data_IF_192731965069
#
_entry.id   IF_192731965069
#
_cell.length_a   1.000
_cell.length_b   1.000
_cell.length_c   1.000
_cell.angle_alpha   90.00
_cell.angle_beta   90.00
_cell.angle_gamma   90.00
#
_symmetry.space_group_name_H-M   'P 1'
#
loop_
_entity.id
_entity.type
_entity.pdbx_description
1 polymer ?
#
# COMPACT_ATOMS: atom_id res chain seq x y z
N UNK A 1 -6.33 -11.26 20.48
CA UNK A 1 -6.83 -12.97 19.24
C UNK A 1 -5.72 -12.10 17.99
N UNK A 2 -4.49 -13.31 17.56
CA UNK A 2 -4.61 -13.43 15.83
C UNK A 2 -5.07 -13.02 15.32
N UNK A 3 -4.82 -12.37 14.12
CA UNK A 3 -5.90 -11.97 13.10
C UNK A 3 -4.69 -12.00 11.67
N UNK A 4 -6.15 -12.24 10.94
CA UNK A 4 -5.18 -12.14 9.18
C UNK A 4 -5.53 -10.77 8.59
N UNK A 5 -4.52 -10.54 7.73
CA UNK A 5 -4.20 -9.44 7.19
C UNK A 5 -4.03 -9.21 5.74
N UNK A 6 -4.86 -8.55 4.56
CA UNK A 6 -4.52 -9.09 3.18
C UNK A 6 -3.79 -7.18 2.74
N UNK A 7 -2.74 -7.51 1.89
CA UNK A 7 -3.01 -6.13 1.06
C UNK A 7 -3.20 -6.18 -0.26
N UNK A 8 -3.71 -5.03 -1.18
CA UNK A 8 -3.95 -5.20 -2.54
C UNK A 8 -4.23 -4.18 -3.33
N UNK A 9 -3.34 -3.74 -4.01
CA UNK A 9 -3.75 -2.46 -5.26
C UNK A 9 -4.55 -2.94 -6.37
N UNK A 10 -5.75 -2.83 -5.75
CA UNK A 10 -6.62 -2.96 -6.49
C UNK A 10 -7.17 -2.50 -8.33
N UNK A 11 -6.51 -1.28 -8.21
CA UNK A 11 -6.53 -0.48 -9.24
C UNK A 11 -8.59 -0.46 -10.11
N UNK A 12 -8.49 0.17 -9.01
CA UNK A 12 -10.14 0.27 -9.03
C UNK A 12 -11.13 -0.25 -8.18
N UNK A 13 -11.69 -0.07 -7.53
CA UNK A 13 -12.20 -1.09 -6.16
C UNK A 13 -13.76 -1.43 -7.31
N UNK A 14 -14.71 -0.46 -7.84
CA UNK A 14 -15.61 -0.62 -8.98
C UNK A 14 -15.77 -1.28 -9.62
N UNK A 15 -15.02 -0.98 -10.43
CA UNK A 15 -14.28 -1.94 -11.65
C UNK A 15 -14.48 -3.32 -11.39
N UNK A 16 -13.79 -3.40 -10.23
CA UNK A 16 -12.88 -4.88 -9.50
C UNK A 16 -13.93 -5.09 -8.51
N UNK A 17 -15.16 -4.98 -8.25
CA UNK A 17 -15.89 -5.33 -6.98
C UNK A 17 -16.14 -6.89 -6.54
N UNK A 18 -16.40 -7.00 -8.07
CA UNK A 18 -16.69 -9.25 -8.19
C UNK A 18 -15.05 -9.84 -8.14
N UNK A 19 -14.41 -9.38 -7.98
CA UNK A 19 -12.91 -9.52 -7.93
C UNK A 19 -12.75 -9.91 -6.52
N UNK A 20 -12.66 -8.16 -5.70
CA UNK A 20 -12.85 -7.84 -4.24
C UNK A 20 -13.93 -9.08 -3.57
N UNK A 21 -15.18 -9.17 -3.95
CA UNK A 21 -15.87 -10.39 -3.34
C UNK A 21 -15.57 -11.31 -3.42
N UNK A 22 -15.11 -11.60 -4.42
CA UNK A 22 -14.56 -13.12 -4.78
C UNK A 22 -13.42 -13.75 -3.21
N UNK A 23 -12.20 -12.53 -3.44
CA UNK A 23 -11.48 -12.99 -2.93
C UNK A 23 -11.42 -12.75 -1.40
N UNK A 24 -12.74 -11.79 -0.77
CA UNK A 24 -13.04 -12.09 0.96
C UNK A 24 -13.74 -13.49 0.80
N UNK A 25 -14.39 -13.57 -0.31
CA UNK A 25 -15.31 -14.89 0.17
C UNK A 25 -14.34 -16.36 0.37
N UNK A 26 -13.24 -16.53 -0.73
CA UNK A 26 -12.53 -17.39 -0.89
C UNK A 26 -11.21 -17.68 0.27
N UNK A 27 -10.43 -16.24 0.45
CA UNK A 27 -8.95 -16.20 1.13
C UNK A 27 -9.93 -15.77 2.51
N UNK A 28 -10.88 -15.25 2.79
CA UNK A 28 -11.48 -14.26 4.39
C UNK A 28 -10.51 -13.92 4.50
N UNK A 29 -9.93 -13.26 4.49
CA UNK A 29 -9.03 -12.21 5.24
C UNK A 29 -9.76 -11.48 6.68
N UNK A 30 -9.40 -11.29 7.56
CA UNK A 30 -9.97 -10.79 9.10
C UNK A 30 -10.04 -9.28 8.45
N UNK A 31 -9.16 -8.75 7.76
CA UNK A 31 -8.72 -7.00 7.26
C UNK A 31 -8.02 -7.15 5.87
N UNK A 32 -8.68 -6.69 5.27
CA UNK A 32 -8.36 -6.24 3.99
C UNK A 32 -7.69 -4.46 3.86
N UNK A 33 -6.71 -4.68 3.07
CA UNK A 33 -6.52 -2.88 3.03
C UNK A 33 -6.03 -2.62 1.42
N UNK A 34 -6.86 -1.80 0.78
CA UNK A 34 -7.24 -1.43 -0.76
C UNK A 34 -5.99 -0.60 -0.68
N UNK A 35 -5.62 -0.63 -2.26
CA UNK A 35 -4.97 0.94 -2.53
C UNK A 35 -5.61 0.96 -4.47
N UNK A 36 -5.32 2.20 -4.62
CA UNK A 36 -5.89 2.46 -6.27
C UNK A 36 -7.19 2.42 -6.11
N UNK A 37 -8.20 3.01 -4.84
CA UNK A 37 -9.73 2.24 -4.65
C UNK A 37 -10.21 3.41 -5.70
N UNK A 38 -10.07 4.45 -6.61
CA UNK A 38 -10.38 5.40 -7.61
C UNK A 38 -11.66 5.44 -7.40
N UNK A 39 -12.03 6.05 -6.27
CA UNK A 39 -13.36 6.31 -5.86
C UNK A 39 -13.58 7.27 -4.84
N UNK A 40 -14.80 8.26 -5.03
CA UNK A 40 -15.19 8.95 -3.73
C UNK A 40 -15.38 7.66 -2.88
N UNK A 41 -15.34 8.15 -1.20
CA UNK A 41 -15.87 6.82 -0.16
C UNK A 41 -17.51 6.71 -0.60
N UNK A 42 -17.87 7.44 -1.02
CA UNK A 42 -19.38 7.07 -0.85
C UNK A 42 -20.38 6.61 -2.15
N UNK A 43 -19.38 6.06 -2.96
CA UNK A 43 -19.10 5.48 -4.44
C UNK A 43 -18.58 4.30 -4.23
N UNK A 44 -17.82 4.14 -2.73
CA UNK A 44 -16.91 2.34 -2.92
C UNK A 44 -18.25 1.56 -2.31
N UNK A 45 -17.84 -0.08 -3.06
CA UNK A 45 -19.27 -0.91 -3.41
C UNK A 45 -19.24 -1.60 -1.77
N UNK A 46 -19.74 -1.04 -1.07
CA UNK A 46 -20.02 -1.24 0.68
C UNK A 46 -20.55 -2.45 0.71
N UNK A 47 -21.94 -2.07 0.76
CA UNK A 47 -23.14 -3.20 0.87
C UNK A 47 -22.83 -4.77 0.32
N UNK A 48 -21.75 -4.74 -0.90
CA UNK A 48 -21.86 -6.53 -1.63
C UNK A 48 -20.20 -6.66 -0.23
N UNK A 49 -19.52 -6.31 0.16
CA UNK A 49 -18.85 -6.28 1.30
C UNK A 49 -19.53 -6.35 2.81
N UNK A 50 -19.97 -5.80 3.00
CA UNK A 50 -21.12 -5.83 4.08
C UNK A 50 -21.65 -7.25 4.10
N UNK A 51 -22.55 -8.05 3.19
CA UNK A 51 -23.08 -8.88 2.78
C UNK A 51 -21.74 -10.27 3.21
N UNK A 52 -20.80 -9.90 2.89
CA UNK A 52 -19.66 -11.00 3.73
C UNK A 52 -19.18 -10.97 4.81
N UNK A 53 -19.41 -10.06 5.73
CA UNK A 53 -18.99 -9.82 7.08
C UNK A 53 -18.54 -8.81 7.27
N UNK A 54 -18.19 -7.79 6.35
CA UNK A 54 -16.57 -6.80 6.70
C UNK A 54 -17.73 -5.56 6.01
N UNK A 55 -17.81 -5.39 8.00
CA UNK A 55 -19.14 -4.15 8.09
C UNK A 55 -18.51 -2.88 8.39
N UNK A 56 -17.25 -3.25 8.45
CA UNK A 56 -16.22 -2.01 9.17
C UNK A 56 -15.90 -1.87 8.06
N UNK A 57 -15.67 -0.13 7.63
CA UNK A 57 -14.52 0.36 6.25
C UNK A 57 -14.05 2.23 7.07
N UNK A 58 -12.66 2.10 7.40
CA UNK A 58 -12.14 3.16 6.73
C UNK A 58 -11.45 3.64 5.41
N UNK A 59 -11.72 4.54 5.43
CA UNK A 59 -11.43 4.84 3.95
C UNK A 59 -10.91 6.71 3.84
N UNK A 60 -10.06 7.08 2.51
CA UNK A 60 -9.86 8.04 1.98
C UNK A 60 -10.19 7.87 0.70
N UNK A 61 -11.48 8.21 0.16
CA UNK A 61 -11.75 8.28 -1.48
C UNK A 61 -10.86 9.64 -2.26
N UNK A 62 -10.90 9.66 -3.80
CA UNK A 62 -10.29 9.86 -4.61
C UNK A 62 -11.17 10.13 -5.72
N UNK A 63 -11.84 11.05 -6.76
CA UNK A 63 -12.46 10.36 -7.58
C UNK A 63 -11.40 10.02 -8.89
N UNK A 64 -11.82 8.99 -9.60
CA UNK A 64 -10.25 8.49 -10.69
C UNK A 64 -9.34 8.24 -10.31
N UNK A 65 -8.37 8.72 -9.68
CA UNK A 65 -7.50 8.36 -8.72
C UNK A 65 -7.15 8.00 -7.87
N UNK A 66 -5.99 7.37 -7.22
CA UNK A 66 -5.92 7.17 -5.52
C UNK A 66 -6.33 6.95 -4.72
N UNK A 67 -7.02 6.84 -3.29
CA UNK A 67 -7.81 6.62 -2.96
C UNK A 67 -7.61 5.15 -2.10
N UNK A 68 -7.76 4.72 -0.54
CA UNK A 68 -6.90 3.89 0.08
C UNK A 68 -8.35 3.37 1.35
N UNK A 69 -8.54 2.49 1.05
CA UNK A 69 -9.68 1.45 1.63
C UNK A 69 -9.00 0.73 2.59
N UNK A 70 -9.52 0.52 4.19
CA UNK A 70 -9.50 -1.06 5.00
C UNK A 70 -10.92 -1.46 5.38
N UNK A 71 -10.90 -2.48 4.98
CA UNK A 71 -12.34 -2.74 5.57
C UNK A 71 -11.76 -4.02 6.67
N UNK A 72 -12.66 -4.35 7.40
CA UNK A 72 -12.87 -5.65 8.01
C UNK A 72 -14.35 -6.30 8.39
N UNK A 73 -13.57 -6.96 8.93
CA UNK A 73 -14.81 -7.94 10.12
C UNK A 73 -14.27 -7.49 11.56
N UNK A 74 -13.45 -7.32 12.00
CA UNK A 74 -13.28 -6.61 13.14
C UNK A 74 -13.49 -5.36 13.48
N UNK A 75 -14.23 -5.04 15.01
CA UNK A 75 -14.27 -3.03 14.79
C UNK A 75 -12.91 -2.36 14.56
N UNK A 76 -13.29 -1.29 14.04
CA UNK A 76 -12.35 -0.36 13.61
C UNK A 76 -12.44 0.91 13.90
N UNK A 77 -11.55 1.99 14.80
CA UNK A 77 -11.91 3.27 14.53
C UNK A 77 -11.05 4.07 13.86
N UNK A 78 -11.02 5.13 13.12
CA UNK A 78 -10.28 5.34 12.61
C UNK A 78 -9.31 6.00 13.17
N UNK A 79 -7.88 6.18 13.02
CA UNK A 79 -6.54 6.38 14.06
C UNK A 79 -5.90 7.67 12.86
N UNK A 80 -6.71 8.21 11.72
CA UNK A 80 -6.27 9.42 11.57
C UNK A 80 -5.56 8.79 9.55
N UNK A 81 -5.36 10.50 8.95
CA UNK A 81 -5.28 10.04 7.53
C UNK A 81 -4.25 11.23 6.71
N UNK A 82 -3.23 11.15 6.93
CA UNK A 82 -2.02 12.58 6.67
C UNK A 82 -1.90 12.37 5.41
N UNK A 83 -1.73 13.55 4.95
CA UNK A 83 -1.46 14.15 3.51
C UNK A 83 -0.17 14.17 3.56
N UNK A 84 0.90 13.25 3.15
CA UNK A 84 2.43 13.42 3.34
C UNK A 84 2.90 14.59 1.97
N UNK A 85 3.65 15.18 2.02
CA UNK A 85 4.36 16.10 1.58
C UNK A 85 2.65 17.30 0.59
N UNK A 86 1.73 17.43 1.19
CA UNK A 86 0.82 18.33 1.08
C UNK A 86 0.63 18.63 -0.50
N UNK A 87 -0.03 17.25 -0.95
CA UNK A 87 -0.16 16.60 -2.22
C UNK A 87 -1.59 17.01 -2.87
N UNK A 88 -2.50 16.94 -1.45
CA UNK A 88 -4.11 16.99 -1.74
C UNK A 88 -4.20 15.61 -1.85
N UNK A 89 -3.86 14.11 -1.77
CA UNK A 89 -3.79 13.17 -2.72
C UNK A 89 -4.50 12.24 -1.10
N UNK A 90 -5.10 11.20 -1.88
CA UNK A 90 -5.62 10.40 -0.73
C UNK A 90 -5.11 9.00 -0.97
N UNK A 91 -3.55 8.77 -0.22
CA UNK A 91 -2.82 8.01 0.07
C UNK A 91 -2.35 7.36 1.17
N UNK A 92 -3.25 7.77 2.07
CA UNK A 92 -2.89 7.47 3.16
C UNK A 92 -4.17 7.17 4.52
N UNK A 93 -4.23 6.07 4.91
CA UNK A 93 -5.65 5.98 6.17
C UNK A 93 -4.85 5.00 7.27
N UNK A 94 -5.43 5.04 8.69
CA UNK A 94 -4.87 4.38 9.52
C UNK A 94 -6.31 4.30 10.17
N UNK A 95 -6.09 2.49 10.44
CA UNK A 95 -7.16 2.58 11.44
C UNK A 95 -6.75 1.74 12.52
N UNK A 96 -7.36 1.91 13.93
CA UNK A 96 -6.99 1.17 14.97
C UNK A 96 -8.05 -0.28 15.32
N UNK A 97 -7.72 -1.11 15.54
CA UNK A 97 -8.44 -2.63 16.61
C UNK A 97 -8.68 -2.43 17.90
N UNK A 98 -9.47 -2.90 17.98
CA UNK A 98 -9.97 -2.80 19.58
C UNK A 98 -8.68 -3.39 20.32
N UNK A 99 -8.14 -4.15 20.34
CA UNK A 99 -6.58 -5.01 20.20
C UNK A 99 -5.33 -4.13 20.38
N UNK A 100 -5.69 -2.87 20.22
CA UNK A 100 -5.04 -1.77 20.02
C UNK A 100 -3.82 -1.66 19.05
N UNK A 101 -3.68 -2.53 17.93
CA UNK A 101 -3.22 -2.65 16.68
C UNK A 101 -3.81 -1.48 15.87
N UNK A 102 -2.51 -0.67 15.80
CA UNK A 102 -3.12 0.17 14.73
C UNK A 102 -2.48 0.11 13.39
N UNK A 103 -3.34 -0.07 12.21
CA UNK A 103 -2.76 -0.55 10.65
C UNK A 103 -3.14 0.37 10.05
N UNK A 104 -1.41 0.84 9.19
CA UNK A 104 -1.86 2.13 8.49
C UNK A 104 -1.57 1.16 6.88
N UNK A 105 -2.57 1.88 5.90
CA UNK A 105 -2.88 1.75 4.89
C UNK A 105 -1.80 2.67 3.78
N UNK A 106 -1.01 2.13 3.08
CA UNK A 106 -0.56 3.33 2.31
C UNK A 106 -0.43 3.05 0.72
N UNK A 107 -0.53 3.96 0.01
CA UNK A 107 -0.06 4.25 -1.07
C UNK A 107 0.97 5.72 -1.59
N UNK A 108 2.25 4.90 -1.97
CA UNK A 108 3.44 5.62 -2.15
C UNK A 108 3.06 6.08 -3.58
N UNK A 109 3.26 7.59 -4.19
CA UNK A 109 3.57 7.77 -5.23
C UNK A 109 4.39 6.63 -6.49
N UNK A 110 3.63 6.71 -7.67
CA UNK A 110 4.36 5.51 -8.61
C UNK A 110 5.88 6.41 -8.81
N UNK A 111 6.09 7.84 -9.06
CA UNK A 111 6.90 8.46 -9.32
C UNK A 111 6.99 8.77 -10.90
N UNK A 112 6.31 8.46 -11.85
CA UNK A 112 6.78 8.71 -13.32
C UNK A 112 7.46 7.63 -13.54
N UNK A 113 7.90 7.98 -15.32
CA UNK A 113 8.79 7.59 -15.86
C UNK A 113 10.18 7.14 -15.76
N UNK A 114 10.56 8.73 -15.13
CA UNK A 114 12.04 9.17 -15.03
C UNK A 114 12.58 9.08 -14.07
N UNK A 115 13.36 8.77 -13.27
CA UNK A 115 14.14 8.84 -11.78
C UNK A 115 14.78 10.37 -11.66
N UNK A 116 14.40 10.93 -12.18
CA UNK A 116 15.25 12.48 -11.81
C UNK A 116 14.13 13.21 -11.32
N UNK A 117 14.57 14.17 -10.94
CA UNK A 117 13.26 15.17 -9.50
C UNK A 117 13.57 16.39 -10.55
N UNK A 118 14.48 16.78 -11.37
CA UNK A 118 15.24 17.99 -11.89
C UNK A 118 13.85 18.21 -13.17
N UNK A 119 13.92 16.53 -14.29
CA UNK A 119 13.06 16.81 -15.25
C UNK A 119 11.79 15.87 -15.03
N UNK A 120 11.16 15.35 -13.74
CA UNK A 120 9.99 14.38 -13.40
C UNK A 120 9.64 15.01 -12.07
N UNK A 121 8.80 15.80 -12.17
CA UNK A 121 8.12 16.44 -10.76
C UNK A 121 7.16 15.33 -9.64
N UNK A 122 6.83 13.96 -10.64
CA UNK A 122 6.18 13.53 -10.00
C UNK A 122 7.51 11.95 -9.31
N UNK A 123 8.29 12.47 -9.95
CA UNK A 123 9.65 11.60 -8.94
C UNK A 123 10.21 12.31 -7.82
N UNK A 124 10.26 13.83 -8.05
CA UNK A 124 10.43 14.78 -7.24
C UNK A 124 9.34 14.17 -5.73
N UNK A 125 8.29 14.61 -5.94
CA UNK A 125 6.92 14.26 -5.23
C UNK A 125 7.02 12.75 -4.17
N UNK A 126 7.04 11.83 -5.09
CA UNK A 126 7.56 10.30 -4.29
C UNK A 126 8.79 10.57 -3.38
N UNK A 127 9.95 11.01 -3.69
CA UNK A 127 10.66 11.28 -2.39
C UNK A 127 10.49 12.27 -1.88
N UNK A 128 10.06 13.39 -1.49
CA UNK A 128 9.05 14.33 -0.43
C UNK A 128 7.99 13.75 0.02
N UNK A 129 7.19 12.77 -0.44
CA UNK A 129 6.43 11.76 -0.15
C UNK A 129 7.01 10.81 0.97
N UNK A 130 8.41 10.30 0.68
CA UNK A 130 8.75 9.35 1.52
C UNK A 130 9.49 10.05 2.84
N UNK A 131 10.14 11.27 2.35
CA UNK A 131 10.43 11.87 3.28
C UNK A 131 9.67 12.39 4.19
N UNK A 132 8.58 12.69 4.08
CA UNK A 132 7.36 13.43 5.02
C UNK A 132 6.91 12.24 6.18
N UNK A 133 6.82 10.55 5.40
CA UNK A 133 6.74 9.51 6.01
C UNK A 133 7.95 9.34 7.22
N UNK A 134 9.00 9.35 6.85
CA UNK A 134 10.08 9.27 7.43
C UNK A 134 10.11 10.34 8.91
N UNK A 135 9.53 11.30 8.61
CA UNK A 135 9.92 12.38 9.29
C UNK A 135 8.58 12.00 10.14
N UNK A 136 7.25 11.93 10.07
CA UNK A 136 6.14 11.48 10.92
C UNK A 136 6.48 10.12 11.79
N UNK A 137 6.95 9.15 11.25
CA UNK A 137 7.20 8.25 11.91
C UNK A 137 8.54 8.59 12.96
N UNK A 138 9.09 9.59 12.38
CA UNK A 138 10.33 9.25 13.45
C UNK A 138 9.98 10.49 14.93
N UNK A 139 9.03 11.20 14.41
CA UNK A 139 8.45 11.77 15.69
C UNK A 139 7.26 11.22 16.56
N UNK A 140 6.49 10.28 15.67
CA UNK A 140 5.23 9.63 16.55
C UNK A 140 6.02 8.64 16.92
N UNK A 141 6.65 7.26 16.27
CA UNK A 141 7.57 6.23 17.01
C UNK A 141 6.54 5.32 16.75
N UNK A 142 5.44 4.72 15.91
CA UNK A 142 4.21 3.86 16.41
C UNK A 142 4.95 3.12 16.83
N UNK A 143 4.15 2.47 17.96
CA UNK A 143 3.95 0.88 18.44
C UNK A 143 2.82 0.63 18.43
N UNK A 144 2.88 -1.26 18.37
CA UNK A 144 1.72 -1.78 18.01
C UNK A 144 1.18 -1.58 16.82
N UNK A 145 1.98 -1.24 15.73
CA UNK A 145 1.87 -0.90 14.04
C UNK A 145 2.18 -1.70 13.50
N UNK A 146 1.00 -1.89 12.32
CA UNK A 146 1.00 -2.96 11.19
C UNK A 146 1.29 -1.86 9.77
N UNK A 147 2.26 -1.87 8.98
CA UNK A 147 2.31 -0.75 7.72
C UNK A 147 2.20 -1.61 7.05
N UNK A 148 1.12 -1.92 6.05
CA UNK A 148 0.94 -1.97 4.49
C UNK A 148 0.80 -1.28 3.53
N UNK A 149 0.46 -1.46 1.89
CA UNK A 149 0.40 -1.37 0.84
C UNK A 149 1.26 -1.24 -0.25
N UNK A 150 0.72 -0.61 -0.92
CA UNK A 150 1.38 -0.28 -2.72
C UNK A 150 2.54 0.97 -1.80
N UNK A 151 3.58 0.56 -1.63
CA UNK A 151 4.91 1.38 -1.89
C UNK A 151 5.64 1.65 -2.78
N UNK A 152 5.50 1.03 -3.98
CA UNK A 152 6.03 1.34 -5.51
C UNK A 152 7.43 1.39 -5.41
N UNK A 153 8.18 1.03 -4.52
CA UNK A 153 9.81 0.40 -4.49
C UNK A 153 9.62 -0.63 -4.15
N UNK A 154 10.74 -1.91 -5.15
CA UNK A 154 11.31 -3.06 -4.64
C UNK A 154 12.65 -2.86 -3.89
N UNK A 155 12.78 -3.13 -2.66
CA UNK A 155 13.95 -2.73 -1.87
C UNK A 155 15.07 -3.59 -2.14
N UNK A 156 14.95 -4.72 -2.58
CA UNK A 156 16.08 -5.52 -2.62
C UNK A 156 16.21 -6.09 -3.91
N UNK A 157 17.36 -7.00 -4.40
CA UNK A 157 18.10 -7.13 -5.70
C UNK A 157 17.46 -8.23 -5.97
N UNK A 158 16.82 -9.30 -5.24
CA UNK A 158 16.33 -10.10 -5.71
C UNK A 158 14.17 -9.99 -5.30
N UNK A 159 13.95 -8.48 -5.40
CA UNK A 159 12.32 -8.20 -5.60
C UNK A 159 12.04 -8.04 -7.15
N UNK A 160 13.43 -7.96 -8.10
CA UNK A 160 12.86 -7.70 -9.01
C UNK A 160 13.67 -9.11 -10.09
N UNK A 161 13.43 -8.63 -11.20
CA UNK A 161 13.72 -9.91 -12.36
C UNK A 161 14.85 -9.59 -12.69
N UNK A 162 15.51 -8.63 -12.60
CA UNK A 162 16.64 -7.88 -13.03
C UNK A 162 17.17 -6.82 -12.36
N UNK A 163 17.42 -7.05 -11.21
CA UNK A 163 18.48 -5.73 -10.33
C UNK A 163 19.42 -4.72 -11.00
N UNK A 164 20.54 -5.26 -12.20
CA UNK A 164 21.33 -4.28 -13.32
C UNK A 164 20.46 -3.32 -14.03
N UNK A 165 19.28 -4.32 -14.51
CA UNK A 165 18.57 -3.19 -15.94
C UNK A 165 17.44 -1.94 -15.11
N UNK A 166 17.45 -2.38 -13.91
CA UNK A 166 16.18 -1.51 -12.64
C UNK A 166 16.92 -0.58 -12.24
N UNK A 167 17.99 -0.60 -12.33
CA UNK A 167 18.82 0.54 -11.30
C UNK A 167 18.61 2.10 -11.46
N UNK A 168 18.03 2.18 -13.06
CA UNK A 168 18.07 3.39 -13.57
C UNK A 168 16.45 3.42 -14.03
N UNK A 169 15.64 2.52 -13.24
CA UNK A 169 14.20 2.15 -13.40
C UNK A 169 13.25 3.17 -12.18
N UNK A 170 12.13 3.36 -12.43
CA UNK A 170 11.54 4.29 -11.44
C UNK A 170 10.60 3.11 -10.56
N UNK A 171 10.81 2.96 -9.58
CA UNK A 171 10.44 1.74 -8.13
C UNK A 171 12.07 0.94 -7.89
N UNK A 172 13.02 0.91 -8.76
CA UNK A 172 13.92 0.23 -8.05
C UNK A 172 15.36 1.02 -8.40
N UNK A 173 15.44 2.26 -8.16
CA UNK A 173 16.96 3.44 -7.78
C UNK A 173 17.42 3.42 -6.66
N UNK A 174 18.63 3.33 -6.60
CA UNK A 174 19.12 3.25 -5.38
C UNK A 174 18.25 4.52 -4.53
N UNK A 175 18.52 5.72 -4.64
CA UNK A 175 17.69 6.63 -4.12
C UNK A 175 15.88 6.82 -3.47
N UNK A 176 15.66 5.63 -4.15
CA UNK A 176 14.06 5.35 -3.85
C UNK A 176 14.46 4.42 -2.71
N UNK A 177 15.29 3.36 -2.71
CA UNK A 177 15.56 2.35 -1.92
C UNK A 177 16.23 3.03 -0.51
N UNK A 178 17.34 4.08 -0.61
CA UNK A 178 17.81 4.47 0.24
C UNK A 178 16.46 5.22 1.57
N UNK A 179 15.38 5.98 0.66
CA UNK A 179 14.43 6.72 1.33
C UNK A 179 13.22 5.67 1.84
N UNK A 180 13.34 4.81 0.79
CA UNK A 180 12.40 3.36 2.17
C UNK A 180 13.45 3.27 3.31
N UNK A 181 14.89 2.52 3.06
CA UNK A 181 15.09 2.46 4.25
C UNK A 181 15.26 3.36 5.48
N UNK A 182 15.29 4.74 5.29
CA UNK A 182 15.30 6.00 6.20
C UNK A 182 14.00 5.65 6.53
N UNK A 183 12.71 5.34 6.15
CA UNK A 183 11.10 5.76 6.32
C UNK A 183 11.16 4.28 7.47
N UNK A 184 11.41 2.66 7.23
CA UNK A 184 11.81 1.75 7.59
C UNK A 184 12.27 2.11 9.05
N UNK A 185 13.54 2.43 9.22
CA UNK A 185 14.23 2.91 10.21
C UNK A 185 13.81 3.83 11.46
N UNK A 186 13.32 5.01 10.45
CA UNK A 186 12.53 6.30 11.63
C UNK A 186 11.23 5.65 12.16
N UNK A 187 10.74 4.09 12.04
CA UNK A 187 9.29 4.36 12.34
C UNK A 187 9.69 2.47 13.29
N UNK A 188 11.14 2.11 13.16
CA UNK A 188 11.53 1.03 13.65
C UNK A 188 10.80 -0.12 12.83
N UNK A 189 10.48 -0.30 11.82
CA UNK A 189 9.59 -1.14 11.19
C UNK A 189 10.52 -2.52 10.91
N UNK A 190 9.85 -3.51 10.84
CA UNK A 190 10.34 -4.68 10.60
C UNK A 190 9.59 -5.32 9.24
N UNK A 191 10.57 -5.67 8.06
CA UNK A 191 9.54 -6.38 7.13
C UNK A 191 9.56 -7.81 7.62
N UNK A 192 8.47 -7.85 7.74
CA UNK A 192 8.16 -9.41 8.52
C UNK A 192 8.03 -10.25 7.40
N UNK A 193 7.74 -10.23 5.59
CA UNK A 193 8.08 -10.83 4.78
C UNK A 193 9.26 -11.82 4.36
N UNK A 194 10.18 -10.53 4.60
CA UNK A 194 12.04 -10.79 4.29
C UNK A 194 12.48 -11.62 5.41
N UNK A 195 11.56 -11.56 7.00
CA UNK A 195 11.84 -12.37 7.88
C UNK A 195 11.66 -13.96 7.75
N UNK A 196 10.30 -14.16 6.91
CA UNK A 196 9.63 -15.79 6.92
C UNK A 196 10.61 -16.16 5.03
N UNK A 197 10.56 -14.99 4.43
CA UNK A 197 11.70 -14.93 3.54
C UNK A 197 12.59 -14.85 3.07
N UNK A 198 13.84 -14.95 3.48
CA UNK A 198 14.92 -14.43 3.78
C UNK A 198 15.80 -13.86 2.69
N UNK A 199 15.78 -15.15 1.72
CA UNK A 199 16.30 -15.32 0.59
C UNK A 199 15.56 -15.77 -0.91
N UNK A 200 16.38 -15.41 -1.99
CA UNK A 200 15.41 -15.87 -3.47
C UNK A 200 14.37 -14.57 -3.97
N UNK A 201 14.18 -15.02 -4.75
CA UNK A 201 13.30 -14.02 -5.58
C UNK A 201 11.76 -13.79 -5.02
N UNK A 202 11.34 -12.75 -4.85
CA UNK A 202 10.01 -12.59 -4.52
C UNK A 202 9.40 -11.48 -5.12
N UNK A 203 8.53 -11.65 -6.12
CA UNK A 203 7.77 -10.31 -6.54
C UNK A 203 6.39 -10.21 -5.89
N UNK A 204 6.18 -9.32 -5.84
CA UNK A 204 5.02 -8.53 -5.51
C UNK A 204 3.96 -7.70 -6.39
N UNK A 205 4.62 -7.59 -7.38
CA UNK A 205 4.33 -6.73 -8.25
C UNK A 205 4.04 -6.91 -9.79
N UNK A 206 2.42 -7.27 -10.50
CA UNK A 206 2.27 -7.41 -11.88
C UNK A 206 1.88 -6.57 -12.16
N UNK A 207 1.91 -6.22 -13.95
CA UNK A 207 1.02 -5.46 -14.76
C UNK A 207 -0.04 -5.84 -14.73
N UNK A 208 -1.52 -5.28 -14.32
CA UNK A 208 -2.82 -5.59 -15.05
C UNK A 208 -2.75 -5.62 -16.62
N UNK A 209 -1.75 -5.14 -17.45
CA UNK A 209 -1.58 -5.03 -18.37
C UNK A 209 -0.84 -6.09 -19.15
N UNK A 210 -0.07 -7.06 -18.67
CA UNK A 210 1.15 -8.02 -18.52
C UNK A 210 0.13 -9.05 -19.63
N UNK A 211 0.50 -9.62 -20.82
CA UNK A 211 0.02 -10.44 -21.33
C UNK A 211 0.57 -12.17 -21.35
N UNK A 212 1.18 -11.81 -20.08
CA UNK A 212 2.02 -13.21 -19.36
C UNK A 212 1.32 -13.49 -18.12
N UNK A 213 0.30 -12.98 -17.68
CA UNK A 213 -0.75 -13.65 -16.39
C UNK A 213 -1.12 -14.95 -17.05
N UNK A 214 -1.71 -15.56 -18.26
CA UNK A 214 -1.52 -16.97 -18.31
C UNK A 214 -0.20 -17.98 -18.45
N UNK A 215 0.62 -17.55 -18.31
CA UNK A 215 1.98 -18.03 -18.22
C UNK A 215 2.56 -17.92 -16.85
N UNK A 216 1.59 -17.95 -16.28
CA UNK A 216 2.31 -17.41 -14.47
C UNK A 216 2.85 -19.18 -13.88
N UNK A 217 1.98 -20.30 -14.56
CA UNK A 217 2.35 -21.62 -14.26
C UNK A 217 3.83 -21.90 -13.42
#
# INVERSE_FOLDING_TARGET
MPFTLATWNINSVRLREGLVARFLREEAPDVLCLQECKSPVEKIPRAAFEELGYVHLVARGQKGYNGVAILSRLPLEEAGADDHADLGHARHVAARLETGVTIHNFYVPAGGDKPDREVNPKFGQKLDYLGSMRDAFHAARPERSILVGDLNIAPREDDVWSHKQLLKVVSHTPVEVEHLAQVQDAGGWTDVTRQDIPEGKLYSWWSYRSPDWDAAD
#
